data_IF_258484716891
#
_entry.id   IF_258484716891
#
_cell.length_a   1.000
_cell.length_b   1.000
_cell.length_c   1.000
_cell.angle_alpha   90.00
_cell.angle_beta   90.00
_cell.angle_gamma   90.00
#
_symmetry.space_group_name_H-M   'P 1'
#
loop_
_entity.id
_entity.type
_entity.pdbx_description
1 polymer ?
#
# COMPACT_ATOMS: atom_id res chain seq x y z
N UNK A 1 -0.11 1.84 -25.48
CA UNK A 1 -0.63 2.60 -24.32
C UNK A 1 0.47 3.08 -23.57
N UNK A 2 1.27 4.49 -23.47
CA UNK A 2 2.42 4.60 -22.75
C UNK A 2 1.77 5.37 -21.60
N UNK A 3 1.68 4.28 -20.59
CA UNK A 3 1.71 4.74 -19.16
C UNK A 3 2.47 5.28 -18.26
N UNK A 4 2.93 6.23 -17.25
CA UNK A 4 3.67 6.42 -16.05
C UNK A 4 4.00 5.52 -15.49
N UNK A 5 3.07 4.88 -14.95
CA UNK A 5 2.82 3.76 -13.56
C UNK A 5 1.54 2.81 -13.88
N UNK A 6 2.02 1.77 -12.86
CA UNK A 6 0.90 0.95 -12.65
C UNK A 6 0.56 0.85 -11.09
N UNK A 7 -0.51 0.33 -11.20
CA UNK A 7 -1.73 0.20 -9.61
C UNK A 7 -1.96 -1.25 -9.59
N UNK A 8 -1.13 -2.15 -8.68
CA UNK A 8 -1.53 -3.39 -8.34
C UNK A 8 -2.41 -3.06 -7.25
N UNK A 9 -3.60 -3.14 -7.38
CA UNK A 9 -4.79 -3.08 -6.51
C UNK A 9 -5.89 -3.71 -6.12
N UNK A 10 -6.51 -4.08 -5.29
CA UNK A 10 -6.73 -5.40 -4.39
C UNK A 10 -8.37 -4.52 -3.97
N UNK A 11 -9.66 -4.65 -4.62
CA UNK A 11 -10.69 -3.99 -3.98
C UNK A 11 -11.22 -4.15 -2.72
N UNK A 12 -11.84 -3.52 -2.40
CA UNK A 12 -12.38 -3.49 -0.94
C UNK A 12 -13.69 -4.99 -0.79
N UNK A 13 -14.64 -4.81 -1.93
CA UNK A 13 -15.57 -6.41 -2.06
C UNK A 13 -14.55 -7.29 -2.07
N UNK A 14 -13.45 -7.39 -2.66
CA UNK A 14 -12.33 -8.36 -3.15
C UNK A 14 -12.00 -8.90 -1.43
N UNK A 15 -11.39 -8.25 -0.50
CA UNK A 15 -10.81 -8.26 0.34
C UNK A 15 -12.04 -8.81 1.21
N UNK A 16 -13.13 -8.67 1.50
CA UNK A 16 -14.08 -9.05 2.28
C UNK A 16 -14.74 -10.07 1.66
N UNK A 17 -15.15 -11.06 0.69
CA UNK A 17 -15.17 -11.78 0.12
C UNK A 17 -14.44 -12.82 0.05
N UNK A 18 -12.91 -12.62 -0.02
CA UNK A 18 -11.85 -13.61 -0.24
C UNK A 18 -10.65 -13.45 1.16
N UNK A 19 -11.10 -14.18 2.06
CA UNK A 19 -10.08 -14.12 3.07
C UNK A 19 -8.35 -14.91 2.67
N UNK A 20 -7.95 -13.66 2.80
CA UNK A 20 -6.44 -13.79 2.92
C UNK A 20 -5.86 -12.96 1.40
N UNK A 21 -6.79 -12.67 0.41
CA UNK A 21 -6.30 -11.58 -0.38
C UNK A 21 -5.71 -10.49 -0.54
N UNK A 22 -4.36 -10.39 -1.12
CA UNK A 22 -3.42 -9.46 -0.93
C UNK A 22 -2.70 -8.90 -2.10
N UNK A 23 -2.63 -8.07 -2.56
CA UNK A 23 -2.19 -6.92 -3.80
C UNK A 23 -0.73 -7.41 -3.58
N UNK A 24 0.06 -7.97 -2.45
CA UNK A 24 1.42 -8.92 -2.37
C UNK A 24 1.52 -10.08 -3.16
N UNK A 25 0.42 -10.79 -3.59
CA UNK A 25 0.54 -11.85 -3.84
C UNK A 25 0.60 -11.52 -5.59
N UNK A 26 0.12 -10.54 -6.54
CA UNK A 26 0.42 -9.97 -7.34
C UNK A 26 1.36 -9.34 -7.75
N UNK A 27 1.86 -8.42 -6.75
CA UNK A 27 3.11 -7.34 -6.82
C UNK A 27 4.38 -8.05 -7.53
N UNK A 28 4.62 -9.07 -7.30
CA UNK A 28 5.68 -9.85 -7.82
C UNK A 28 6.03 -9.99 -9.14
N UNK A 29 4.75 -10.88 -9.44
CA UNK A 29 4.19 -11.03 -10.90
C UNK A 29 4.21 -10.16 -11.93
N UNK A 30 3.94 -8.40 -11.01
CA UNK A 30 3.50 -7.45 -12.08
C UNK A 30 5.04 -6.80 -12.47
N UNK A 31 5.61 -6.89 -10.97
CA UNK A 31 7.12 -6.12 -11.09
C UNK A 31 8.23 -6.68 -11.86
N UNK A 32 8.12 -8.23 -12.40
CA UNK A 32 8.59 -9.22 -13.50
C UNK A 32 8.49 -8.86 -14.83
N UNK A 33 6.74 -8.62 -15.02
CA UNK A 33 6.65 -8.32 -16.24
C UNK A 33 6.47 -6.99 -17.18
N UNK A 34 7.25 -5.63 -16.12
CA UNK A 34 6.98 -4.23 -16.57
C UNK A 34 8.41 -3.94 -16.07
N UNK A 35 8.51 -2.48 -16.69
CA UNK A 35 9.94 -1.76 -16.23
C UNK A 35 9.41 -0.34 -16.00
N UNK A 36 7.90 0.22 -15.73
CA UNK A 36 7.41 0.92 -15.54
C UNK A 36 7.49 1.30 -13.84
N UNK A 37 7.30 2.16 -13.39
CA UNK A 37 6.87 2.17 -12.33
C UNK A 37 5.57 1.61 -11.52
N UNK A 38 5.80 0.65 -10.03
CA UNK A 38 4.60 -0.07 -9.78
C UNK A 38 4.52 0.14 -8.44
N UNK A 39 2.83 0.18 -7.89
CA UNK A 39 2.39 0.55 -6.57
C UNK A 39 1.72 -0.91 -6.20
N UNK A 40 1.80 -1.14 -5.34
CA UNK A 40 0.75 -1.79 -4.43
C UNK A 40 -0.34 -1.36 -3.12
N UNK A 41 -1.66 -1.40 -3.53
CA UNK A 41 -2.99 -0.92 -2.93
C UNK A 41 -3.90 -1.75 -2.85
N UNK A 42 -4.13 -1.88 -1.71
CA UNK A 42 -5.67 -2.61 -0.77
C UNK A 42 -5.55 -3.25 0.31
N UNK A 43 -5.82 -2.94 1.23
CA UNK A 43 -5.72 -3.50 2.70
C UNK A 43 -4.60 -3.54 3.60
N UNK A 44 -3.35 -3.21 2.89
CA UNK A 44 -2.13 -3.06 3.45
C UNK A 44 -1.88 -2.49 4.81
N UNK A 45 -1.29 -3.30 5.92
CA UNK A 45 -1.11 -2.49 7.02
C UNK A 45 -0.06 -1.33 6.86
N UNK A 46 0.34 -0.13 6.98
CA UNK A 46 1.63 0.19 7.39
C UNK A 46 3.17 -0.34 6.93
N UNK A 47 3.36 -1.65 7.70
CA UNK A 47 4.48 -2.41 7.72
C UNK A 47 4.19 -2.91 6.12
N UNK A 48 3.08 -3.66 5.65
CA UNK A 48 3.44 -4.33 4.73
C UNK A 48 3.16 -3.33 3.25
N UNK A 49 2.85 -2.15 3.34
CA UNK A 49 3.12 -0.79 2.44
C UNK A 49 4.50 -0.37 2.61
N UNK A 50 5.27 -0.72 3.63
CA UNK A 50 6.56 -0.53 3.31
C UNK A 50 7.49 -1.30 2.67
N UNK A 51 6.74 -2.87 3.32
CA UNK A 51 7.72 -3.89 2.66
C UNK A 51 7.78 -3.61 1.34
N UNK A 52 6.61 -3.05 0.27
CA UNK A 52 6.56 -3.32 -1.28
C UNK A 52 7.69 -2.84 -1.54
N UNK A 53 8.39 -1.91 -0.94
CA UNK A 53 9.34 -1.32 -1.28
C UNK A 53 10.69 -1.89 -1.50
N UNK A 54 10.40 -3.29 -0.26
CA UNK A 54 12.15 -4.32 -0.73
C UNK A 54 11.46 -4.99 -1.35
N UNK A 55 10.13 -5.04 -1.98
CA UNK A 55 9.97 -6.10 -3.03
C UNK A 55 10.15 -5.51 -4.52
N UNK A 56 10.21 -4.07 -4.75
CA UNK A 56 10.48 -3.51 -5.96
C UNK A 56 10.21 -2.39 -6.33
N UNK A 57 8.38 -2.14 -5.53
CA UNK A 57 7.84 -0.92 -6.07
C UNK A 57 8.56 0.12 -5.53
N UNK A 58 8.23 1.32 -6.35
CA UNK A 58 8.60 2.66 -6.30
C UNK A 58 8.05 3.35 -5.56
N UNK A 59 6.70 3.16 -6.14
CA UNK A 59 6.16 3.88 -5.12
C UNK A 59 5.37 3.29 -3.95
N UNK A 60 4.84 4.03 -2.57
CA UNK A 60 4.40 3.57 -1.63
C UNK A 60 3.19 4.09 -1.02
N UNK A 61 1.59 3.45 -1.03
CA UNK A 61 0.81 4.24 -0.41
C UNK A 61 0.30 4.02 0.42
N UNK A 62 -0.36 4.82 1.60
CA UNK A 62 -0.71 4.59 2.35
C UNK A 62 -1.99 5.39 2.56
N UNK A 63 -3.13 4.84 2.66
CA UNK A 63 -4.48 5.08 2.80
C UNK A 63 -5.40 4.69 4.18
N UNK A 64 -6.40 4.45 4.33
CA UNK A 64 -7.21 3.95 5.51
C UNK A 64 -6.51 3.73 6.80
N UNK A 65 -5.07 3.03 6.30
CA UNK A 65 -4.23 2.64 7.88
C UNK A 65 -3.82 3.79 8.63
N UNK A 66 -3.94 4.97 8.06
CA UNK A 66 -3.12 6.35 8.21
C UNK A 66 -4.83 7.11 9.34
N UNK A 67 -5.83 6.82 8.30
CA UNK A 67 -7.03 7.90 8.70
C UNK A 67 -7.86 7.00 9.28
N UNK A 68 -7.84 5.48 9.55
CA UNK A 68 -9.20 4.44 9.77
C UNK A 68 -9.02 3.59 10.96
N UNK A 69 -9.17 3.93 12.26
CA UNK A 69 -9.36 2.37 13.46
C UNK A 69 -10.17 1.39 12.32
N UNK A 70 -10.06 0.65 11.95
CA UNK A 70 -10.26 -0.36 10.94
C UNK A 70 -12.14 -0.69 10.56
N UNK A 71 -12.69 -0.11 10.97
CA UNK A 71 -14.08 -0.02 10.68
C UNK A 71 -15.07 1.15 11.16
N UNK A 72 -14.40 2.81 11.25
CA UNK A 72 -15.14 4.20 10.85
C UNK A 72 -14.20 4.84 10.40
N UNK A 73 -14.21 5.27 9.54
CA UNK A 73 -13.78 7.12 8.87
C UNK A 73 -14.07 8.08 9.76
N UNK A 74 -13.33 7.84 11.34
CA UNK A 74 -12.61 8.38 12.77
C UNK A 74 -10.62 8.80 12.33
N UNK A 75 -10.74 9.97 12.48
CA UNK A 75 -9.17 10.16 12.12
C UNK A 75 -8.06 9.33 13.80
N UNK A 76 -7.43 8.38 12.78
CA UNK A 76 -5.99 8.21 14.07
C UNK A 76 -6.26 9.02 14.93
N UNK A 77 -6.07 9.04 15.83
CA UNK A 77 -6.56 9.98 17.37
C UNK A 77 -4.84 10.70 17.09
N UNK A 78 -4.95 11.80 18.11
CA UNK A 78 -3.48 13.07 18.06
C UNK A 78 -2.42 13.14 17.42
N UNK A 79 -1.64 11.46 16.53
CA UNK A 79 -0.63 11.32 16.41
C UNK A 79 -0.20 11.11 14.93
N UNK A 80 -0.83 11.53 14.49
CA UNK A 80 -1.08 11.38 12.85
C UNK A 80 0.83 11.57 12.27
N UNK A 81 0.61 13.24 12.70
CA UNK A 81 2.03 13.39 11.93
C UNK A 81 2.86 12.79 12.72
N UNK A 82 3.20 12.07 13.59
CA UNK A 82 4.15 11.64 14.40
C UNK A 82 4.63 10.03 13.46
N UNK A 83 3.33 9.42 13.02
CA UNK A 83 3.46 8.07 12.48
C UNK A 83 3.90 8.55 10.66
N UNK A 84 3.42 10.15 10.67
CA UNK A 84 3.62 10.17 9.19
C UNK A 84 5.65 10.39 9.27
N UNK A 85 6.02 11.34 10.07
CA UNK A 85 7.08 11.27 10.11
C UNK A 85 8.10 10.35 10.42
N UNK A 86 7.58 8.97 10.90
CA UNK A 86 8.50 7.95 11.18
C UNK A 86 8.38 7.03 9.70
N UNK A 87 7.25 7.29 8.91
CA UNK A 87 6.92 6.60 7.88
C UNK A 87 8.21 7.21 6.73
N UNK A 88 7.85 8.52 6.69
CA UNK A 88 9.12 9.17 5.61
C UNK A 88 10.60 8.88 5.58
N UNK A 89 10.42 9.08 7.73
CA UNK A 89 11.81 8.60 8.15
C UNK A 89 12.05 7.07 7.19
N UNK A 90 11.92 6.23 7.11
CA UNK A 90 11.96 4.87 6.94
C UNK A 90 11.85 4.87 5.64
N UNK A 91 10.98 5.50 4.50
CA UNK A 91 11.04 5.44 3.28
C UNK A 91 12.74 6.44 3.03
N UNK A 92 12.95 7.15 3.25
CA UNK A 92 14.21 8.01 2.97
C UNK A 92 15.51 7.21 3.11
N UNK A 93 15.46 6.14 4.46
CA UNK A 93 16.54 6.14 4.83
C UNK A 93 17.32 7.16 6.22
#
# INVERSE_FOLDING_TARGET
LGVDYIIVHTGFDERNMIPGLSPLDDLGPVLDAVEIPVQAVGGLSIEQALDTRTLGAEIVVFGAPLVISNDAFTAAGSDFESVLREIVKRIKG
#
